data_IF_361082711896
#
_entry.id   IF_361082711896
#
_cell.length_a   1.000
_cell.length_b   1.000
_cell.length_c   1.000
_cell.angle_alpha   90.00
_cell.angle_beta   90.00
_cell.angle_gamma   90.00
#
_symmetry.space_group_name_H-M   'P 1'
#
loop_
_entity.id
_entity.type
_entity.pdbx_description
1 polymer ?
#
# COMPACT_ATOMS: atom_id res chain seq x y z
N UNK A 1 76.35 3.10 -18.81
CA UNK A 1 74.81 3.16 -19.67
C UNK A 1 74.00 2.56 -18.75
N UNK A 2 73.08 3.36 -18.02
CA UNK A 2 72.59 2.67 -16.84
C UNK A 2 70.69 2.80 -16.97
N UNK A 3 69.98 2.05 -16.99
CA UNK A 3 69.07 1.78 -17.53
C UNK A 3 68.10 2.00 -16.40
N UNK A 4 67.44 3.02 -16.34
CA UNK A 4 66.25 3.30 -15.31
C UNK A 4 64.66 2.47 -15.99
N UNK A 5 64.53 1.32 -15.02
CA UNK A 5 63.40 0.84 -15.04
C UNK A 5 62.36 1.08 -14.67
N UNK A 6 61.42 1.65 -15.28
CA UNK A 6 60.25 2.47 -15.17
C UNK A 6 59.06 1.44 -15.02
N UNK A 7 58.92 1.15 -13.50
CA UNK A 7 57.95 0.33 -13.14
C UNK A 7 56.62 1.57 -12.90
N UNK A 8 55.39 0.93 -14.24
CA UNK A 8 54.39 2.17 -14.22
C UNK A 8 53.42 0.93 -13.67
N UNK A 9 53.06 1.56 -12.09
CA UNK A 9 51.88 0.90 -11.45
C UNK A 9 50.63 1.31 -11.46
N UNK A 10 50.29 0.10 -12.68
CA UNK A 10 48.35 0.24 -13.15
C UNK A 10 47.54 0.48 -12.08
N UNK A 11 47.27 1.17 -11.26
CA UNK A 11 46.11 1.16 -9.98
C UNK A 11 44.96 0.73 -10.95
N UNK A 12 44.28 -0.43 -10.94
CA UNK A 12 43.41 -0.83 -11.28
C UNK A 12 42.45 -0.44 -9.85
N UNK A 13 41.97 1.05 -10.15
CA UNK A 13 40.65 1.34 -9.42
C UNK A 13 39.60 0.69 -9.48
N UNK A 14 38.70 -0.51 -9.04
CA UNK A 14 37.65 -0.90 -9.27
C UNK A 14 37.03 0.01 -8.60
N UNK A 15 36.16 0.88 -9.57
CA UNK A 15 35.19 1.75 -8.47
C UNK A 15 33.90 0.46 -8.14
N UNK A 16 34.04 0.62 -7.08
CA UNK A 16 32.36 -0.13 -6.72
C UNK A 16 31.59 0.27 -7.15
N UNK A 17 30.45 0.49 -8.18
CA UNK A 17 29.25 1.04 -8.10
C UNK A 17 28.23 0.57 -6.63
N UNK A 18 28.01 1.81 -6.06
CA UNK A 18 27.40 1.62 -4.98
C UNK A 18 26.27 1.59 -5.53
N UNK A 19 25.35 0.50 -5.38
CA UNK A 19 23.83 0.06 -5.60
C UNK A 19 23.68 0.99 -5.09
N UNK A 20 22.86 2.58 -5.69
CA UNK A 20 22.06 3.37 -5.35
C UNK A 20 20.93 2.63 -4.38
N UNK A 21 20.22 1.67 -5.54
CA UNK A 21 19.31 0.87 -5.06
C UNK A 21 19.05 0.32 -3.92
N UNK A 22 17.88 0.66 -2.71
CA UNK A 22 17.70 0.30 -1.12
C UNK A 22 16.51 -0.84 -1.53
N UNK A 23 15.90 -1.24 -2.35
CA UNK A 23 14.49 -2.19 -2.29
C UNK A 23 14.82 -2.74 -4.16
N UNK A 24 14.19 -4.23 -4.15
CA UNK A 24 13.07 -4.75 -5.34
C UNK A 24 12.57 -5.32 -4.61
N UNK A 25 11.46 -5.40 -5.74
CA UNK A 25 10.24 -5.62 -6.13
C UNK A 25 10.10 -6.86 -7.33
N UNK A 26 9.92 -8.09 -7.00
CA UNK A 26 9.48 -8.90 -7.92
C UNK A 26 8.32 -8.79 -7.58
N UNK A 27 7.66 -8.92 -8.72
CA UNK A 27 6.21 -9.03 -9.14
C UNK A 27 5.49 -10.35 -10.16
N UNK A 28 4.78 -11.51 -9.93
CA UNK A 28 4.59 -12.63 -10.78
C UNK A 28 2.95 -12.69 -10.42
N UNK A 29 2.72 -12.78 -12.16
CA UNK A 29 0.82 -12.61 -11.92
C UNK A 29 0.51 -14.08 -13.01
N UNK A 30 0.22 -14.80 -12.32
CA UNK A 30 -0.45 -16.06 -12.57
C UNK A 30 -1.63 -15.96 -13.80
N UNK A 31 -1.23 -16.87 -14.93
CA UNK A 31 -2.62 -16.02 -15.93
C UNK A 31 -2.07 -15.21 -16.68
N UNK A 32 -0.93 -14.21 -16.43
CA UNK A 32 -0.66 -13.08 -17.56
C UNK A 32 0.17 -13.33 -18.39
N UNK A 33 -0.38 -13.35 -19.80
CA UNK A 33 0.62 -13.61 -21.18
C UNK A 33 1.15 -12.23 -21.58
N UNK A 34 0.45 -11.37 -21.82
CA UNK A 34 0.87 -10.10 -21.71
C UNK A 34 0.29 -8.73 -21.56
N UNK A 35 1.18 -7.89 -21.08
CA UNK A 35 0.80 -6.53 -20.54
C UNK A 35 1.87 -5.87 -20.31
N UNK A 36 1.80 -5.39 -19.82
CA UNK A 36 2.70 -3.64 -18.63
C UNK A 36 2.02 -3.56 -17.37
N UNK A 37 2.90 -3.57 -16.60
CA UNK A 37 2.96 -3.58 -15.16
C UNK A 37 3.50 -2.43 -14.82
N UNK A 38 3.17 -1.28 -14.46
CA UNK A 38 3.52 0.36 -13.79
C UNK A 38 3.42 0.01 -12.09
N UNK A 39 4.76 0.73 -11.95
CA UNK A 39 5.10 0.94 -10.47
C UNK A 39 4.74 2.33 -10.57
N UNK A 40 3.66 2.71 -9.19
CA UNK A 40 3.52 4.72 -9.81
C UNK A 40 3.29 4.83 -8.10
N UNK A 41 3.06 6.12 -7.63
CA UNK A 41 3.32 6.66 -6.52
C UNK A 41 2.32 7.82 -6.63
N UNK A 42 1.91 8.34 -5.65
CA UNK A 42 1.00 9.44 -5.63
C UNK A 42 2.50 10.70 -5.16
N UNK A 43 1.62 11.97 -5.70
CA UNK A 43 2.23 13.40 -5.60
C UNK A 43 1.16 14.16 -5.42
N UNK A 44 1.10 14.15 -4.10
CA UNK A 44 -0.06 15.03 -4.22
C UNK A 44 -1.47 14.59 -3.93
N UNK A 45 -2.00 14.52 -5.31
CA UNK A 45 -3.11 14.66 -6.15
C UNK A 45 -2.90 13.79 -7.41
N UNK A 46 -1.89 13.72 -8.07
CA UNK A 46 -1.47 13.25 -9.24
C UNK A 46 -0.59 11.24 -8.98
N UNK A 47 -1.36 10.62 -9.53
CA UNK A 47 -0.47 8.97 -9.86
C UNK A 47 0.63 9.42 -10.89
N UNK A 48 1.68 9.08 -10.69
CA UNK A 48 2.81 9.11 -11.27
C UNK A 48 3.47 7.71 -11.87
N UNK A 49 4.07 7.13 -12.80
CA UNK A 49 4.84 6.27 -12.97
C UNK A 49 6.31 6.35 -12.66
N UNK A 50 6.48 5.63 -11.82
CA UNK A 50 8.60 5.24 -11.34
C UNK A 50 8.81 4.68 -12.30
N UNK A 51 8.73 3.51 -12.77
CA UNK A 51 9.01 2.65 -13.22
C UNK A 51 7.89 1.73 -13.97
N UNK A 52 8.55 0.71 -15.52
CA UNK A 52 7.42 -0.05 -15.58
C UNK A 52 8.17 -1.30 -16.26
N UNK A 53 6.93 -2.39 -16.18
CA UNK A 53 7.61 -3.94 -16.74
C UNK A 53 6.98 -4.36 -17.41
N UNK A 54 7.60 -5.34 -18.60
CA UNK A 54 6.14 -6.24 -19.29
C UNK A 54 6.12 -7.25 -19.48
N UNK A 55 4.95 -8.15 -18.98
CA UNK A 55 5.17 -9.02 -19.23
C UNK A 55 5.21 -9.92 -20.80
N UNK A 56 5.73 -10.98 -21.15
CA UNK A 56 5.50 -11.23 -22.78
C UNK A 56 6.23 -12.12 -22.71
N UNK A 57 5.37 -13.67 -22.08
CA UNK A 57 5.69 -15.12 -22.01
C UNK A 57 6.64 -15.67 -20.59
N UNK A 58 7.15 -13.91 -19.95
CA UNK A 58 7.70 -14.09 -18.60
C UNK A 58 6.46 -14.37 -17.17
N UNK A 59 7.55 -15.05 -16.36
CA UNK A 59 6.23 -15.15 -15.22
C UNK A 59 6.17 -13.85 -14.03
N UNK A 60 7.38 -13.11 -14.33
CA UNK A 60 7.31 -11.96 -13.63
C UNK A 60 8.04 -10.81 -14.66
N UNK A 61 7.84 -9.85 -13.37
CA UNK A 61 8.51 -8.28 -13.51
C UNK A 61 9.33 -8.15 -12.07
N UNK A 62 10.72 -7.33 -12.14
CA UNK A 62 11.36 -6.80 -11.24
C UNK A 62 11.35 -5.21 -10.88
N UNK A 63 11.31 -4.73 -10.20
CA UNK A 63 11.07 -2.69 -9.88
C UNK A 63 12.79 -3.02 -8.85
N UNK A 64 13.30 -2.02 -9.32
CA UNK A 64 14.32 -1.93 -8.21
C UNK A 64 14.59 -0.03 -8.11
N UNK A 65 14.70 0.35 -6.69
CA UNK A 65 15.11 1.72 -6.42
C UNK A 65 14.99 2.62 -5.50
N UNK A 66 15.18 3.37 -5.37
CA UNK A 66 15.47 4.00 -3.52
C UNK A 66 14.33 4.28 -2.89
N UNK A 67 13.92 4.48 -1.69
CA UNK A 67 13.05 4.83 -1.27
C UNK A 67 13.68 5.87 0.51
N UNK A 68 13.06 6.37 1.15
CA UNK A 68 13.91 7.28 2.61
C UNK A 68 13.20 6.23 3.41
N UNK A 69 11.77 5.56 2.88
CA UNK A 69 11.04 5.00 4.64
C UNK A 69 10.29 4.21 4.05
N UNK A 70 9.27 3.44 4.62
CA UNK A 70 8.21 2.61 4.08
C UNK A 70 7.44 3.36 3.31
N UNK A 71 6.47 3.29 2.11
CA UNK A 71 5.46 3.93 1.82
C UNK A 71 4.76 3.30 0.60
N UNK A 72 3.48 3.73 0.78
CA UNK A 72 2.55 2.81 -0.56
C UNK A 72 2.91 2.90 -1.73
N UNK A 73 3.30 2.35 -2.61
CA UNK A 73 3.12 2.65 -4.04
C UNK A 73 1.77 1.29 -4.84
N UNK A 74 1.45 2.08 -6.36
CA UNK A 74 0.40 1.41 -6.69
C UNK A 74 1.09 0.70 -7.98
N UNK A 75 0.42 -0.80 -7.81
CA UNK A 75 0.96 -1.46 -9.21
C UNK A 75 -0.18 -1.61 -10.13
N UNK A 76 -0.29 -1.11 -11.24
CA UNK A 76 -1.34 -0.75 -11.90
C UNK A 76 -0.95 -1.29 -13.50
N UNK A 77 -1.93 -2.86 -13.48
CA UNK A 77 -1.45 -3.41 -14.78
C UNK A 77 -2.62 -2.92 -15.75
N UNK A 78 -2.12 -3.14 -17.32
CA UNK A 78 -2.78 -2.96 -18.22
C UNK A 78 -2.61 -4.22 -19.38
N UNK A 79 -3.46 -4.55 -19.84
CA UNK A 79 -3.37 -5.69 -20.75
C UNK A 79 -4.39 -5.95 -21.53
N UNK A 80 -4.21 -6.05 -22.78
CA UNK A 80 -5.01 -6.64 -23.91
C UNK A 80 -5.89 -5.31 -24.42
N UNK A 81 -7.39 -4.82 -24.44
CA UNK A 81 -8.35 -3.98 -24.38
C UNK A 81 -8.51 -3.38 -23.50
N UNK A 82 -8.63 -3.46 -22.14
CA UNK A 82 -9.05 -3.42 -20.81
C UNK A 82 -8.82 -1.77 -20.67
N UNK A 83 -9.71 -0.81 -20.66
CA UNK A 83 -9.65 0.65 -20.53
C UNK A 83 -8.99 1.00 -19.34
N UNK A 84 -9.21 0.10 -18.10
CA UNK A 84 -9.32 0.59 -17.05
C UNK A 84 -7.77 -0.04 -16.40
N UNK A 85 -6.81 0.36 -15.86
CA UNK A 85 -5.89 -0.48 -15.30
C UNK A 85 -6.46 -1.22 -14.20
N UNK A 86 -6.25 -2.68 -13.84
CA UNK A 86 -6.63 -3.04 -12.46
C UNK A 86 -5.30 -2.17 -11.50
N UNK A 87 -5.36 -2.13 -10.38
CA UNK A 87 -4.64 -1.60 -9.18
C UNK A 87 -4.43 -2.38 -8.27
N UNK A 88 -3.39 -2.43 -7.80
CA UNK A 88 -3.14 -3.25 -6.11
C UNK A 88 -2.18 -2.19 -5.28
N UNK A 89 -2.26 -2.02 -4.22
CA UNK A 89 -2.03 -0.67 -3.54
C UNK A 89 -0.76 -1.77 -2.57
N UNK A 90 0.22 -1.62 -2.51
CA UNK A 90 1.80 -2.35 -1.80
C UNK A 90 2.41 -1.27 -1.20
N UNK A 91 3.19 -2.08 0.40
CA UNK A 91 3.57 -1.19 0.73
C UNK A 91 5.33 -1.39 0.93
N UNK A 92 5.81 -0.63 -0.34
CA UNK A 92 7.21 -0.81 -0.36
C UNK A 92 8.51 -0.80 0.73
N UNK A 93 9.36 -1.08 0.99
CA UNK A 93 10.30 -1.28 1.66
C UNK A 93 11.68 -1.00 1.90
N UNK A 94 12.62 -0.86 2.54
CA UNK A 94 14.30 -1.21 2.21
C UNK A 94 14.39 -2.26 2.66
N UNK A 95 13.94 -3.69 1.39
CA UNK A 95 13.89 -5.05 1.30
C UNK A 95 13.89 -5.48 0.14
N UNK A 96 14.57 -7.01 -0.17
CA UNK A 96 13.93 -7.86 -1.13
C UNK A 96 12.06 -7.63 -1.35
N UNK A 97 11.37 -7.64 -2.06
CA UNK A 97 10.02 -8.18 -1.59
C UNK A 97 9.77 -8.78 -2.85
N UNK A 98 8.59 -9.68 -2.82
CA UNK A 98 8.04 -10.35 -3.66
C UNK A 98 6.42 -10.41 -3.94
N UNK A 99 5.73 -10.23 -4.68
CA UNK A 99 4.20 -10.32 -4.54
C UNK A 99 3.57 -11.45 -5.89
N UNK A 100 3.15 -11.69 -5.66
CA UNK A 100 2.02 -12.58 -5.76
C UNK A 100 0.65 -12.68 -6.18
N UNK A 101 0.39 -12.71 -7.20
CA UNK A 101 -0.89 -12.99 -7.52
C UNK A 101 -1.95 -13.45 -8.80
N UNK A 102 -2.77 -13.70 -9.05
CA UNK A 102 -3.28 -14.40 -10.04
C UNK A 102 -4.40 -13.21 -11.19
N UNK A 103 -4.31 -12.75 -11.84
CA UNK A 103 -4.65 -12.04 -13.39
C UNK A 103 -5.98 -11.75 -12.83
N UNK A 104 -6.85 -12.57 -12.64
CA UNK A 104 -8.47 -12.60 -12.24
C UNK A 104 -8.28 -12.10 -10.80
N UNK A 105 -8.11 -12.17 -10.31
CA UNK A 105 -8.01 -11.75 -8.89
C UNK A 105 -6.98 -10.52 -8.53
N UNK A 106 -6.15 -9.84 -9.35
CA UNK A 106 -5.68 -8.60 -9.37
C UNK A 106 -5.97 -7.70 -8.24
N UNK A 107 -5.47 -7.06 -7.16
CA UNK A 107 -5.90 -6.57 -6.77
C UNK A 107 -6.63 -6.84 -5.17
N UNK A 108 -7.25 -8.13 -5.45
CA UNK A 108 -8.02 -8.47 -4.37
C UNK A 108 -7.32 -10.04 -3.68
N UNK A 109 -6.89 -10.81 -4.29
CA UNK A 109 -5.65 -11.63 -3.29
C UNK A 109 -4.46 -12.11 -3.76
N UNK A 110 -3.92 -11.74 -2.44
CA UNK A 110 -2.69 -11.26 -2.78
C UNK A 110 -1.69 -11.77 -1.97
N UNK A 111 -0.55 -12.83 -2.16
CA UNK A 111 0.70 -13.37 -1.66
C UNK A 111 1.77 -12.12 -1.26
N UNK A 112 2.10 -11.59 -0.18
CA UNK A 112 3.45 -10.67 -0.01
C UNK A 112 4.65 -11.45 0.85
N UNK A 113 5.57 -11.03 0.64
CA UNK A 113 6.58 -11.44 1.37
C UNK A 113 7.78 -10.15 1.38
N UNK A 114 8.58 -9.71 2.59
CA UNK A 114 9.31 -8.75 2.36
C UNK A 114 8.98 -7.50 3.04
N UNK A 115 8.08 -7.09 3.19
CA UNK A 115 7.23 -6.26 3.61
C UNK A 115 6.67 -6.40 4.98
N UNK A 116 7.30 -5.85 6.23
CA UNK A 116 6.30 -6.19 7.32
C UNK A 116 4.97 -5.08 7.07
N UNK A 117 5.31 -3.82 6.64
CA UNK A 117 4.19 -2.49 6.30
C UNK A 117 3.06 -3.11 5.62
N UNK A 118 3.39 -4.13 4.52
CA UNK A 118 2.52 -4.63 3.68
C UNK A 118 1.99 -6.00 4.12
N UNK A 119 2.46 -6.56 4.71
CA UNK A 119 2.17 -7.82 5.77
C UNK A 119 1.12 -7.62 6.38
N UNK A 120 1.38 -6.48 7.55
CA UNK A 120 0.36 -5.45 8.40
C UNK A 120 -1.27 -4.82 7.34
N UNK A 121 -0.76 -4.22 6.55
CA UNK A 121 -1.96 -3.72 5.77
C UNK A 121 -2.69 -5.06 4.94
N UNK A 122 -2.53 -5.81 4.81
CA UNK A 122 -3.53 -7.27 3.97
C UNK A 122 -3.83 -7.42 5.42
N UNK A 123 -3.94 -7.69 6.20
CA UNK A 123 -4.42 -7.98 7.60
C UNK A 123 -5.54 -6.93 7.70
N UNK A 124 -5.07 -5.69 7.81
CA UNK A 124 -6.29 -4.79 7.52
C UNK A 124 -7.32 -4.50 6.63
N UNK A 125 -6.65 -4.93 5.30
CA UNK A 125 -8.04 -4.94 4.61
C UNK A 125 -8.57 -6.05 4.58
N UNK A 126 -8.37 -7.20 5.18
CA UNK A 126 -8.75 -8.45 4.72
C UNK A 126 -10.04 -8.10 6.13
N UNK A 127 -9.60 -7.25 6.78
CA UNK A 127 -10.43 -7.25 8.08
C UNK A 127 -11.92 -6.21 7.82
N UNK A 128 -11.21 -5.03 7.32
CA UNK A 128 -12.23 -4.02 6.60
C UNK A 128 -12.94 -4.06 5.48
N UNK A 129 -12.40 -5.22 4.63
CA UNK A 129 -13.57 -5.90 3.68
C UNK A 129 -14.63 -6.55 4.33
N UNK A 130 -14.25 -7.63 5.80
CA UNK A 130 -15.59 -8.20 6.33
C UNK A 130 -16.73 -7.02 6.74
N UNK A 131 -15.95 -5.63 7.18
CA UNK A 131 -16.51 -4.32 7.60
C UNK A 131 -17.88 -3.79 6.24
N UNK A 132 -17.14 -3.42 5.22
CA UNK A 132 -17.85 -3.48 4.28
C UNK A 132 -19.24 -4.15 3.46
N UNK A 133 -18.70 -5.46 3.52
CA UNK A 133 -19.46 -6.69 2.99
C UNK A 133 -20.75 -6.54 3.75
N UNK A 134 -20.73 -6.29 5.45
CA UNK A 134 -21.83 -6.15 6.23
C UNK A 134 -22.55 -4.86 5.94
N UNK A 135 -21.73 -3.88 6.04
CA UNK A 135 -22.68 -2.43 5.72
C UNK A 135 -23.00 -2.56 3.77
N UNK A 136 -22.55 -3.56 3.54
CA UNK A 136 -23.27 -3.40 1.66
C UNK A 136 -24.24 -4.26 2.11
N UNK A 137 -24.71 -5.51 2.53
CA UNK A 137 -25.70 -6.20 2.88
C UNK A 137 -27.35 -5.06 3.61
N UNK A 138 -26.45 -4.41 4.96
CA UNK A 138 -27.08 -3.33 5.54
C UNK A 138 -27.71 -2.39 4.73
N UNK A 139 -26.86 -1.70 3.86
CA UNK A 139 -27.80 -1.22 2.61
C UNK A 139 -28.45 -1.71 1.50
N UNK A 140 -28.20 -2.72 1.20
CA UNK A 140 -29.86 -3.74 0.66
C UNK A 140 -30.84 -3.91 0.78
N UNK A 141 -30.61 -4.31 2.34
CA UNK A 141 -32.08 -4.58 2.99
C UNK A 141 -32.80 -3.09 3.35
N UNK A 142 -31.91 -2.08 3.35
CA UNK A 142 -32.60 -0.85 3.54
C UNK A 142 -33.55 -0.01 2.14
N UNK A 143 -32.68 -0.21 1.44
CA UNK A 143 -32.92 -0.62 0.09
C UNK A 143 -34.24 -0.75 -0.25
N UNK A 144 -34.20 -2.33 0.05
CA UNK A 144 -35.65 -3.06 -0.30
C UNK A 144 -36.69 -2.92 0.30
N UNK A 145 -36.91 -2.94 1.43
CA UNK A 145 -37.92 -1.78 2.48
C UNK A 145 -38.46 -0.76 1.99
N UNK A 146 -36.83 0.21 1.35
CA UNK A 146 -37.83 1.60 0.79
C UNK A 146 -38.70 1.07 -0.26
N UNK A 147 -38.25 0.20 -1.06
CA UNK A 147 -39.60 -0.39 -2.18
C UNK A 147 -40.84 -0.71 -1.33
N UNK A 148 -40.84 -1.11 -0.29
CA UNK A 148 -42.19 -1.29 0.36
C UNK A 148 -42.68 -0.58 1.35
N UNK A 149 -41.93 0.75 1.02
CA UNK A 149 -42.97 1.66 2.42
C UNK A 149 -42.67 1.64 3.69
N UNK A 150 -41.96 -0.01 3.93
CA UNK A 150 -41.66 -0.32 5.55
C UNK A 150 -41.04 0.69 6.53
N UNK A 151 -41.31 1.57 6.50
CA UNK A 151 -40.34 2.67 7.50
C UNK A 151 -39.72 2.30 8.74
N UNK A 152 -40.69 1.05 9.41
CA UNK A 152 -39.85 0.60 10.96
C UNK A 152 -38.46 0.07 10.41
N UNK A 153 -38.18 -1.08 9.37
CA UNK A 153 -37.72 -1.48 8.71
C UNK A 153 -36.45 -1.03 8.07
N UNK A 154 -37.00 0.35 7.37
CA UNK A 154 -36.07 1.01 7.24
C UNK A 154 -35.33 1.71 8.48
N UNK A 155 -35.52 2.49 9.24
CA UNK A 155 -34.83 2.65 10.45
C UNK A 155 -34.05 1.66 11.29
N UNK A 156 -34.69 0.62 11.11
CA UNK A 156 -33.82 -0.37 11.72
C UNK A 156 -32.49 -0.35 11.02
N UNK A 157 -32.43 -0.82 9.85
CA UNK A 157 -31.56 -1.17 8.68
C UNK A 157 -30.19 -0.11 9.07
N UNK A 158 -31.11 1.21 9.07
CA UNK A 158 -30.15 3.10 9.14
C UNK A 158 -29.32 2.28 10.30
N UNK A 159 -30.03 2.36 11.49
CA UNK A 159 -29.46 2.41 12.33
C UNK A 159 -28.12 0.80 12.56
N UNK A 160 -28.73 0.12 12.25
CA UNK A 160 -27.45 -1.33 12.28
C UNK A 160 -26.37 -0.56 11.38
N UNK A 161 -26.72 0.13 10.22
CA UNK A 161 -25.83 0.81 9.49
C UNK A 161 -24.81 1.77 10.24
N UNK A 162 -25.17 2.73 10.91
CA UNK A 162 -24.58 3.27 11.75
C UNK A 162 -23.61 2.84 12.53
N UNK A 163 -24.74 2.06 13.50
CA UNK A 163 -23.49 0.85 14.72
C UNK A 163 -22.25 0.27 13.67
N UNK A 164 -22.40 -0.07 12.43
CA UNK A 164 -21.86 -1.04 12.19
C UNK A 164 -20.57 0.02 11.46
N UNK A 165 -20.77 1.40 10.76
CA UNK A 165 -19.49 2.09 10.79
C UNK A 165 -18.68 2.66 12.03
N UNK A 166 -19.53 3.15 12.95
CA UNK A 166 -18.92 3.06 14.18
C UNK A 166 -18.00 1.84 14.85
N UNK A 167 -18.21 0.56 14.47
CA UNK A 167 -17.40 -0.27 14.67
C UNK A 167 -16.26 -0.45 14.14
N UNK A 168 -16.37 -0.15 12.71
CA UNK A 168 -15.68 -0.39 11.83
C UNK A 168 -15.09 0.87 12.43
N UNK A 169 -14.50 2.00 12.55
CA UNK A 169 -14.14 3.56 12.99
C UNK A 169 -12.94 3.22 14.17
N UNK A 170 -13.87 2.28 15.20
CA UNK A 170 -13.38 2.18 16.72
C UNK A 170 -12.18 1.05 16.02
N UNK A 171 -12.78 -0.33 14.91
CA UNK A 171 -11.77 -0.66 15.27
C UNK A 171 -10.30 -0.48 13.93
N UNK A 172 -10.51 0.28 13.33
CA UNK A 172 -9.37 1.22 12.46
C UNK A 172 -8.70 2.01 13.46
N UNK A 173 -9.21 2.35 14.60
CA UNK A 173 -8.62 3.39 15.55
C UNK A 173 -7.29 2.64 16.39
N UNK A 174 -8.03 1.38 16.89
CA UNK A 174 -7.47 0.35 17.92
C UNK A 174 -6.54 -0.04 16.85
N UNK A 175 -6.55 -0.69 15.50
CA UNK A 175 -5.73 -1.20 14.42
C UNK A 175 -4.75 -0.50 14.34
N UNK A 176 -4.40 1.15 13.91
CA UNK A 176 -3.40 1.92 14.18
C UNK A 176 -2.77 1.96 15.82
N UNK A 177 -3.66 2.16 16.46
CA UNK A 177 -2.34 2.10 17.86
C UNK A 177 -2.04 0.64 18.15
N UNK A 178 -2.78 -0.49 18.02
CA UNK A 178 -1.60 -1.24 18.02
C UNK A 178 -0.34 -1.51 17.11
N UNK A 179 -0.38 -0.69 16.23
CA UNK A 179 0.87 -1.10 14.99
C UNK A 179 1.67 0.02 14.99
N UNK A 180 1.55 0.79 16.16
CA UNK A 180 2.49 2.39 16.50
C UNK A 180 3.78 2.42 15.80
N UNK A 181 4.19 0.99 15.93
CA UNK A 181 5.98 1.15 15.60
C UNK A 181 5.82 0.86 14.30
N UNK A 182 4.73 0.56 13.21
CA UNK A 182 5.36 0.79 12.44
C UNK A 182 4.62 1.79 11.22
N UNK A 183 4.77 2.07 9.89
CA UNK A 183 4.70 3.31 9.19
C UNK A 183 2.81 3.48 8.70
N UNK A 184 2.66 2.01 9.22
CA UNK A 184 0.89 1.81 8.55
C UNK A 184 0.09 2.67 9.63
N UNK A 185 0.53 2.56 10.48
CA UNK A 185 -0.18 3.05 11.41
C UNK A 185 -0.82 4.84 11.56
N UNK A 186 0.29 5.47 11.04
CA UNK A 186 -0.24 6.71 10.84
C UNK A 186 -0.46 6.75 9.19
N UNK A 187 -0.43 5.74 8.42
CA UNK A 187 -0.98 5.57 6.98
C UNK A 187 -2.75 5.55 7.35
N UNK A 188 -2.98 4.83 8.17
CA UNK A 188 -4.37 4.30 8.15
C UNK A 188 -5.06 5.64 9.04
N UNK A 189 -4.24 6.41 9.83
CA UNK A 189 -4.68 7.46 10.43
C UNK A 189 -5.29 8.55 9.51
N UNK A 190 -4.13 9.01 8.90
CA UNK A 190 -4.58 9.78 7.57
C UNK A 190 -5.16 9.59 6.73
N UNK A 191 -6.06 8.08 6.08
CA UNK A 191 -6.53 7.81 5.16
C UNK A 191 -7.47 7.40 5.66
N UNK A 192 -8.31 6.89 6.86
CA UNK A 192 -9.68 6.29 7.46
C UNK A 192 -10.11 6.76 8.55
N UNK A 193 -9.15 8.05 9.26
CA UNK A 193 -9.48 7.91 10.50
C UNK A 193 -9.40 9.61 10.08
N UNK A 194 -9.80 10.85 9.22
CA UNK A 194 -9.62 12.17 9.31
C UNK A 194 -10.55 12.75 9.88
N UNK A 195 -11.84 12.65 10.17
CA UNK A 195 -12.82 12.81 10.73
C UNK A 195 -13.11 13.54 11.92
N UNK A 196 -12.02 13.04 12.77
CA UNK A 196 -11.59 12.81 14.43
C UNK A 196 -10.21 13.03 14.56
N UNK A 197 -9.96 14.37 15.01
CA UNK A 197 -8.61 15.24 15.72
C UNK A 197 -8.68 14.32 16.59
N UNK A 198 -9.22 14.38 17.72
CA UNK A 198 -9.62 13.47 18.74
C UNK A 198 -8.16 11.92 18.61
N UNK A 199 -8.97 11.75 17.83
CA UNK A 199 -8.43 9.95 17.42
C UNK A 199 -7.05 10.24 16.73
N UNK A 200 -6.88 11.10 15.93
CA UNK A 200 -5.66 11.55 14.97
C UNK A 200 -4.66 11.74 16.01
N UNK A 201 -4.90 12.41 17.33
CA UNK A 201 -3.90 13.00 18.50
C UNK A 201 -3.21 11.90 19.29
N UNK A 202 -4.29 11.13 19.36
CA UNK A 202 -4.31 9.66 20.22
C UNK A 202 -3.69 8.89 19.43
N UNK A 203 -3.66 8.41 18.34
CA UNK A 203 -2.56 7.83 17.44
C UNK A 203 -1.33 8.17 16.98
N UNK A 204 -1.13 9.17 17.06
CA UNK A 204 -0.08 10.17 16.76
C UNK A 204 0.80 10.18 18.21
N UNK A 205 0.49 10.38 19.18
CA UNK A 205 1.00 10.07 20.79
C UNK A 205 1.63 8.95 20.89
N UNK A 206 0.73 7.87 20.22
CA UNK A 206 1.22 6.34 20.59
C UNK A 206 2.45 5.98 19.66
N UNK A 207 2.40 6.85 18.83
CA UNK A 207 3.93 6.43 17.02
C UNK A 207 4.77 6.23 18.09
N UNK A 208 5.86 5.22 18.17
CA UNK A 208 7.42 5.26 18.17
C UNK A 208 8.02 6.39 17.54
N UNK A 209 9.28 6.49 18.34
CA UNK A 209 9.94 8.16 17.86
C UNK A 209 10.82 7.66 16.35
N UNK A 210 10.44 6.38 15.67
CA UNK A 210 11.41 5.98 14.52
C UNK A 210 10.26 6.82 13.26
N UNK A 211 9.09 6.64 14.05
CA UNK A 211 7.93 6.28 13.16
C UNK A 211 7.30 7.97 12.73
N UNK A 212 7.61 8.58 13.97
CA UNK A 212 7.02 10.17 13.96
C UNK A 212 8.30 10.74 13.23
N UNK A 213 9.20 10.60 12.31
CA UNK A 213 9.62 10.90 11.43
C UNK A 213 9.33 10.63 9.87
N UNK A 214 8.32 9.38 10.15
CA UNK A 214 8.04 8.86 8.73
C UNK A 214 6.85 9.63 7.92
N UNK A 215 7.39 9.80 6.79
CA UNK A 215 6.20 10.60 5.55
C UNK A 215 4.73 10.60 6.12
N UNK A 216 4.51 9.89 6.59
CA UNK A 216 2.84 10.03 7.20
C UNK A 216 2.45 10.40 8.76
N UNK A 217 3.55 10.07 9.24
CA UNK A 217 3.57 10.70 10.24
C UNK A 217 3.79 12.43 10.91
N UNK A 218 4.59 12.66 9.86
CA UNK A 218 4.50 14.00 9.21
C UNK A 218 3.02 14.76 8.72
N UNK A 219 2.92 14.01 7.77
CA UNK A 219 1.38 14.15 7.01
C UNK A 219 0.25 14.72 8.75
N UNK A 220 0.35 13.47 9.17
CA UNK A 220 -0.72 12.92 10.44
C UNK A 220 -0.71 14.24 11.31
N UNK A 221 0.67 14.52 11.80
CA UNK A 221 1.23 15.77 12.61
C UNK A 221 0.30 17.43 11.73
N UNK A 222 0.35 17.21 10.44
CA UNK A 222 0.24 18.55 10.04
C UNK A 222 -1.53 18.46 9.95
N UNK A 223 -2.20 17.94 10.43
CA UNK A 223 -3.86 17.71 10.23
C UNK A 223 -4.09 17.83 11.63
N UNK A 224 -3.09 17.71 12.58
CA UNK A 224 -3.87 18.01 14.16
C UNK A 224 -3.43 19.06 14.95
N UNK A 225 -2.66 19.84 13.99
CA UNK A 225 -2.14 21.52 14.06
C UNK A 225 -3.06 22.33 13.34
#
# INVERSE_FOLDING_TARGET
>A
MRYFLFLFFLFLSCSKTENLNNFSLRVEVDGLKKGTLYLEKFNDSSLFKIDSGYFNGNNSVEFKGKIEGPEIMILSLTYENELDPKQLPFFVEKSEMIVKTRLKDFGYKVYSKGSKNDSIYREYLEINKKFNNEKLDLISKSLEFKKLNDVDSINFYDEKLTTANKRQFLHNANFAIRHSEYTIAPYIAITDLRESNTILDTIYKSLGEGIKKSKYALELKSLIN
#
